data_IF_595574669355
#
_entry.id   IF_595574669355
#
_cell.length_a   1.000
_cell.length_b   1.000
_cell.length_c   1.000
_cell.angle_alpha   90.00
_cell.angle_beta   90.00
_cell.angle_gamma   90.00
#
_symmetry.space_group_name_H-M   'P 1'
#
loop_
_entity.id
_entity.type
_entity.pdbx_description
1 polymer ?
#
# COMPACT_ATOMS: atom_id res chain seq x y z
N UNK A 1 33.48 -10.71 26.58
CA UNK A 1 31.92 -9.66 25.86
C UNK A 1 31.43 -10.47 24.12
N UNK A 2 30.19 -10.44 24.54
CA UNK A 2 29.17 -11.79 23.89
C UNK A 2 28.77 -11.02 22.63
N UNK A 3 29.67 -11.64 21.60
CA UNK A 3 29.10 -10.80 20.15
C UNK A 3 27.46 -11.43 19.97
N UNK A 4 26.83 -10.31 19.18
CA UNK A 4 25.62 -10.32 18.62
C UNK A 4 25.56 -11.70 17.57
N UNK A 5 24.92 -12.69 17.50
CA UNK A 5 24.71 -13.32 16.11
C UNK A 5 23.49 -13.20 15.06
N UNK A 6 23.67 -13.70 14.16
CA UNK A 6 22.66 -13.14 12.54
C UNK A 6 22.56 -14.43 12.00
N UNK A 7 21.34 -14.54 11.96
CA UNK A 7 20.13 -13.70 11.28
C UNK A 7 19.60 -12.69 12.95
N UNK A 8 19.28 -11.41 13.04
CA UNK A 8 18.54 -10.74 13.80
C UNK A 8 17.62 -10.01 13.86
N UNK A 9 16.43 -9.76 14.25
CA UNK A 9 15.61 -9.10 14.37
C UNK A 9 16.17 -7.76 15.05
N UNK A 10 16.08 -6.48 14.45
CA UNK A 10 16.67 -5.57 14.91
C UNK A 10 15.27 -4.89 15.09
N UNK A 11 14.05 -4.93 14.51
CA UNK A 11 12.81 -4.24 15.01
C UNK A 11 11.68 -4.87 13.98
N UNK A 12 10.70 -4.71 14.35
CA UNK A 12 9.25 -5.19 14.02
C UNK A 12 8.10 -4.62 14.81
N UNK A 13 7.16 -3.81 13.42
CA UNK A 13 5.49 -3.26 13.82
C UNK A 13 4.90 -3.98 15.37
N UNK A 14 4.54 -3.49 16.13
CA UNK A 14 3.34 -3.96 16.63
C UNK A 14 2.33 -4.50 15.91
N UNK A 15 1.37 -3.54 14.83
CA UNK A 15 0.93 -4.43 14.24
C UNK A 15 1.42 -5.73 13.78
N UNK A 16 0.70 -6.86 13.29
CA UNK A 16 1.03 -8.66 12.79
C UNK A 16 1.21 -8.44 11.28
N UNK A 17 1.79 -9.03 10.72
CA UNK A 17 2.00 -9.75 9.49
C UNK A 17 0.57 -10.71 8.98
N UNK A 18 -0.03 -10.83 8.02
CA UNK A 18 -1.42 -11.35 8.01
C UNK A 18 -2.59 -11.17 9.24
N UNK A 19 -3.03 -10.09 9.27
CA UNK A 19 -3.72 -9.20 10.43
C UNK A 19 -4.89 -8.99 9.52
N UNK A 20 -5.98 -10.34 9.26
CA UNK A 20 -7.54 -10.42 8.39
C UNK A 20 -8.40 -10.06 9.88
N UNK A 21 -8.12 -9.48 10.93
CA UNK A 21 -8.95 -8.61 11.61
C UNK A 21 -9.03 -7.23 11.83
N UNK A 22 -7.76 -6.91 11.19
CA UNK A 22 -8.19 -5.29 10.38
C UNK A 22 -8.71 -5.02 9.75
N UNK A 23 -9.53 -3.12 10.22
CA UNK A 23 -10.63 -3.35 9.49
C UNK A 23 -11.22 -2.78 8.16
N UNK A 24 -9.82 -2.79 7.30
CA UNK A 24 -9.60 -2.79 6.08
C UNK A 24 -9.90 -3.84 5.18
N UNK A 25 -9.37 -5.16 6.38
CA UNK A 25 -9.51 -6.74 5.81
C UNK A 25 -10.66 -7.30 5.65
N UNK A 26 -11.96 -6.68 6.46
CA UNK A 26 -13.48 -6.94 6.56
C UNK A 26 -13.99 -6.62 5.67
N UNK A 27 -14.59 -7.77 5.43
CA UNK A 27 -15.63 -8.37 4.08
C UNK A 27 -16.68 -8.57 4.04
N UNK A 28 -17.48 -8.07 3.14
CA UNK A 28 -19.30 -8.44 3.13
C UNK A 28 -20.19 -7.68 2.83
N UNK A 29 -21.21 -7.86 2.25
CA UNK A 29 -21.74 -6.91 1.40
C UNK A 29 -22.55 -5.84 2.61
N UNK A 30 -22.07 -4.50 2.04
CA UNK A 30 -23.32 -3.56 2.40
C UNK A 30 -24.06 -3.63 2.32
N UNK A 31 -25.34 -2.88 2.88
CA UNK A 31 -26.53 -2.48 1.96
C UNK A 31 -26.43 -1.03 1.70
N UNK A 32 -27.71 -1.14 0.13
CA UNK A 32 -27.55 -0.30 -0.11
C UNK A 32 -27.55 1.27 0.93
N UNK A 33 -28.79 1.28 1.73
CA UNK A 33 -29.41 2.33 2.53
C UNK A 33 -28.26 2.99 3.01
N UNK A 34 -27.21 1.77 3.53
CA UNK A 34 -26.12 2.31 4.24
C UNK A 34 -25.13 3.18 3.54
N UNK A 35 -24.54 2.69 1.92
CA UNK A 35 -23.92 3.20 1.20
C UNK A 35 -24.39 4.42 0.48
N UNK A 36 -26.01 4.55 0.85
CA UNK A 36 -26.32 6.09 0.26
C UNK A 36 -25.88 7.14 1.41
N UNK A 37 -26.67 6.59 2.85
CA UNK A 37 -27.07 7.49 3.76
C UNK A 37 -26.00 7.89 4.80
N UNK A 38 -24.92 6.56 5.03
CA UNK A 38 -23.59 7.05 5.99
C UNK A 38 -22.48 7.13 5.20
N UNK A 39 -22.75 6.56 3.82
CA UNK A 39 -20.80 6.58 2.92
C UNK A 39 -21.28 8.12 1.75
N UNK A 40 -22.66 8.68 1.36
CA UNK A 40 -22.52 9.41 0.43
C UNK A 40 -22.43 8.95 -0.78
N UNK A 41 -22.33 7.72 -1.32
CA UNK A 41 -21.96 6.52 -2.13
C UNK A 41 -23.22 6.94 -2.96
N UNK A 42 -24.07 7.72 -3.29
CA UNK A 42 -25.40 7.65 -4.36
C UNK A 42 -25.34 7.38 -5.91
N UNK A 43 -23.96 8.17 -6.26
CA UNK A 43 -23.35 7.91 -7.77
C UNK A 43 -22.00 7.23 -7.24
N UNK A 44 -22.08 6.04 -7.96
CA UNK A 44 -21.18 5.05 -7.64
C UNK A 44 -20.19 5.12 -9.36
N UNK A 45 -20.47 5.23 -10.09
CA UNK A 45 -19.86 4.83 -11.80
C UNK A 45 -20.86 6.03 -12.53
N UNK A 46 -19.93 6.22 -13.79
CA UNK A 46 -20.15 6.98 -14.99
C UNK A 46 -20.83 6.03 -16.17
N UNK A 47 -21.06 4.68 -15.83
CA UNK A 47 -20.89 4.06 -16.57
C UNK A 47 -21.90 2.92 -16.57
N UNK A 48 -22.39 2.56 -15.70
CA UNK A 48 -23.39 1.44 -14.72
C UNK A 48 -24.18 2.50 -13.48
N UNK A 49 -25.38 2.13 -13.08
CA UNK A 49 -26.13 2.08 -11.88
C UNK A 49 -26.00 0.99 -11.01
N UNK A 50 -24.91 0.56 -10.10
CA UNK A 50 -25.14 -1.02 -9.71
C UNK A 50 -26.41 -1.16 -8.48
N UNK A 51 -27.23 0.15 -8.22
CA UNK A 51 -28.57 -0.09 -7.60
C UNK A 51 -29.65 -0.70 -8.23
N UNK A 52 -29.56 0.34 -9.58
CA UNK A 52 -30.31 -0.69 -10.19
C UNK A 52 -30.26 -1.68 -11.58
N UNK A 53 -28.85 -1.91 -11.48
CA UNK A 53 -28.09 -3.00 -12.48
C UNK A 53 -28.45 -2.51 -14.03
N UNK A 54 -28.24 -0.92 -14.46
CA UNK A 54 -28.10 -0.26 -15.19
C UNK A 54 -27.50 0.29 -15.97
N UNK A 55 -26.87 0.24 -17.23
CA UNK A 55 -26.39 0.88 -18.01
C UNK A 55 -26.34 2.32 -18.24
N UNK A 56 -25.65 3.27 -18.22
CA UNK A 56 -25.96 4.37 -18.13
C UNK A 56 -25.77 4.94 -19.56
N UNK A 57 -26.37 5.90 -20.08
CA UNK A 57 -26.35 6.20 -21.15
C UNK A 57 -26.00 8.00 -21.21
N UNK A 58 -25.20 8.40 -22.00
CA UNK A 58 -24.62 9.68 -21.57
C UNK A 58 -25.83 10.70 -21.41
N UNK A 59 -27.33 10.21 -21.35
CA UNK A 59 -28.19 11.41 -20.76
C UNK A 59 -28.66 10.80 -19.40
N UNK A 60 -27.94 9.75 -18.80
CA UNK A 60 -28.15 9.66 -17.27
C UNK A 60 -27.18 9.38 -16.57
N UNK A 61 -25.21 10.13 -17.12
CA UNK A 61 -24.56 9.81 -16.81
C UNK A 61 -24.58 11.33 -16.19
N UNK A 62 -24.61 11.39 -14.54
CA UNK A 62 -24.37 12.69 -13.53
C UNK A 62 -23.37 13.87 -14.16
N UNK A 63 -21.91 13.17 -14.74
CA UNK A 63 -21.12 14.01 -14.74
C UNK A 63 -21.17 14.69 -17.21
N UNK A 64 -21.70 13.68 -17.42
CA UNK A 64 -22.29 14.19 -18.88
C UNK A 64 -22.89 15.36 -19.05
N UNK A 65 -22.87 16.38 -19.65
CA UNK A 65 -23.13 17.25 -20.59
C UNK A 65 -24.76 17.51 -21.29
N UNK A 66 -24.63 16.30 -21.69
CA UNK A 66 -26.30 15.54 -21.76
C UNK A 66 -27.36 14.98 -20.48
N UNK A 67 -26.80 14.94 -19.66
CA UNK A 67 -27.23 14.63 -18.40
C UNK A 67 -28.98 15.25 -18.44
N UNK A 68 -30.08 14.88 -18.43
CA UNK A 68 -31.25 15.11 -18.37
C UNK A 68 -31.65 15.24 -19.46
N UNK A 69 -31.16 15.85 -20.46
CA UNK A 69 -31.86 16.01 -22.40
C UNK A 69 -32.26 15.13 -23.17
N UNK A 70 -33.01 13.83 -22.61
CA UNK A 70 -33.54 12.66 -22.93
C UNK A 70 -34.37 12.42 -21.82
N UNK A 71 -35.45 12.86 -21.84
CA UNK A 71 -36.05 11.93 -20.73
C UNK A 71 -36.19 10.51 -20.66
N UNK A 72 -36.21 10.03 -19.09
CA UNK A 72 -36.03 8.47 -18.41
C UNK A 72 -36.15 7.25 -19.46
N UNK A 73 -35.17 7.01 -20.41
CA UNK A 73 -35.07 5.96 -21.23
C UNK A 73 -34.54 4.99 -20.26
N UNK A 74 -34.73 3.88 -19.83
CA UNK A 74 -33.85 2.98 -18.63
C UNK A 74 -33.36 2.36 -19.24
N UNK A 75 -32.06 2.47 -19.15
CA UNK A 75 -30.75 1.76 -19.70
C UNK A 75 -30.85 0.54 -19.99
N UNK A 76 -30.31 -0.11 -20.85
CA UNK A 76 -29.89 -1.96 -20.79
C UNK A 76 -29.80 -2.23 -19.33
N UNK A 77 -30.48 -3.36 -19.12
CA UNK A 77 -30.77 -4.33 -17.97
C UNK A 77 -29.48 -5.04 -17.84
N UNK A 78 -28.86 -4.94 -16.74
CA UNK A 78 -27.38 -5.84 -16.66
C UNK A 78 -27.57 -7.39 -16.11
N UNK A 79 -27.06 -8.09 -16.00
CA UNK A 79 -26.19 -9.30 -14.98
C UNK A 79 -25.83 -8.60 -13.87
N UNK A 80 -25.55 -8.86 -12.73
CA UNK A 80 -24.58 -8.61 -11.96
C UNK A 80 -23.04 -9.18 -12.07
N UNK A 81 -23.19 -9.83 -12.83
CA UNK A 81 -21.08 -10.06 -13.53
C UNK A 81 -21.04 -9.33 -14.37
N UNK A 82 -22.20 -9.01 -15.45
CA UNK A 82 -21.40 -7.63 -15.89
C UNK A 82 -21.50 -6.53 -15.96
N UNK A 83 -21.97 -6.03 -14.14
CA UNK A 83 -22.57 -4.50 -13.95
C UNK A 83 -20.76 -4.49 -13.28
N UNK A 84 -20.74 -6.06 -12.41
CA UNK A 84 -19.08 -5.82 -11.84
C UNK A 84 -18.03 -5.96 -13.01
N UNK A 85 -17.65 -6.23 -13.96
CA UNK A 85 -17.14 -6.04 -14.68
C UNK A 85 -17.00 -4.68 -15.29
N UNK A 86 -18.14 -4.13 -15.91
CA UNK A 86 -17.95 -2.58 -15.89
C UNK A 86 -17.27 -1.77 -15.01
N UNK A 87 -17.82 -2.42 -13.58
CA UNK A 87 -17.32 -1.39 -12.30
C UNK A 87 -15.64 -1.53 -11.98
N UNK A 88 -15.22 -2.76 -12.68
CA UNK A 88 -14.17 -3.14 -12.56
C UNK A 88 -13.05 -2.36 -13.60
N UNK A 89 -13.95 -2.24 -14.61
CA UNK A 89 -13.19 -1.64 -16.08
C UNK A 89 -13.29 -0.30 -15.68
N UNK A 90 -14.12 0.95 -15.45
CA UNK A 90 -13.93 2.15 -15.15
C UNK A 90 -13.13 2.26 -13.89
N UNK A 91 -12.84 1.29 -12.75
CA UNK A 91 -12.41 1.44 -11.92
C UNK A 91 -10.33 1.39 -12.44
N UNK A 92 -10.44 0.89 -13.29
CA UNK A 92 -9.16 0.77 -14.13
C UNK A 92 -8.46 1.70 -14.58
N UNK A 93 -9.48 2.55 -15.74
CA UNK A 93 -9.46 3.65 -16.45
C UNK A 93 -9.34 4.86 -15.67
N UNK A 94 -9.66 4.58 -14.59
CA UNK A 94 -10.08 5.67 -13.35
C UNK A 94 -8.67 5.91 -12.61
N UNK A 95 -7.79 4.54 -12.71
CA UNK A 95 -6.72 4.47 -11.68
C UNK A 95 -5.72 5.02 -12.94
N UNK A 96 -5.32 5.22 -14.44
CA UNK A 96 -4.86 5.61 -15.25
C UNK A 96 -3.92 6.71 -14.62
N UNK A 97 -4.55 7.87 -14.31
CA UNK A 97 -3.71 9.34 -14.03
C UNK A 97 -3.25 8.82 -13.10
N UNK A 98 -3.00 7.71 -12.12
CA UNK A 98 -2.60 7.73 -10.74
C UNK A 98 -0.65 7.07 -11.06
N UNK A 99 -0.96 5.91 -12.04
CA UNK A 99 0.19 5.06 -12.92
C UNK A 99 0.72 5.39 -14.15
N UNK A 100 1.20 6.99 -13.76
CA UNK A 100 1.66 7.10 -15.43
C UNK A 100 3.23 7.15 -15.25
N UNK A 101 3.75 7.19 -14.29
CA UNK A 101 5.47 7.24 -14.18
C UNK A 101 5.90 5.88 -13.68
N UNK A 102 7.23 5.44 -14.51
CA UNK A 102 7.91 4.69 -14.05
C UNK A 102 8.04 2.97 -13.96
N UNK A 103 8.43 2.14 -13.66
CA UNK A 103 8.03 0.72 -14.14
C UNK A 103 6.91 -0.26 -13.35
N UNK A 104 7.01 0.51 -12.34
CA UNK A 104 5.58 0.24 -11.61
C UNK A 104 4.20 0.52 -12.04
N UNK A 105 3.80 1.55 -13.08
CA UNK A 105 3.09 1.55 -13.97
C UNK A 105 1.89 0.26 -14.25
N UNK A 106 2.75 -0.62 -14.19
CA UNK A 106 1.46 -1.79 -14.34
C UNK A 106 0.73 -2.60 -13.27
N UNK A 107 1.67 -2.25 -11.98
CA UNK A 107 1.56 -2.75 -10.91
C UNK A 107 0.14 -2.62 -10.34
N UNK A 108 -0.67 -1.39 -10.45
CA UNK A 108 -1.91 -1.28 -10.34
C UNK A 108 -2.95 -1.77 -11.09
N UNK A 109 -2.42 -2.19 -11.98
CA UNK A 109 -3.40 -3.22 -13.44
C UNK A 109 -3.18 -4.60 -12.36
N UNK A 110 -2.31 -5.22 -12.55
CA UNK A 110 -1.92 -6.45 -11.75
C UNK A 110 -2.89 -6.77 -10.33
N UNK A 111 -2.88 -5.34 -9.25
CA UNK A 111 -3.61 -5.42 -8.35
C UNK A 111 -4.88 -5.81 -8.40
N UNK A 112 -5.30 -5.06 -9.00
CA UNK A 112 -6.90 -4.36 -9.62
C UNK A 112 -7.41 -5.96 -10.25
N UNK A 113 -6.76 -6.60 -11.18
CA UNK A 113 -6.92 -7.74 -12.07
C UNK A 113 -6.51 -8.88 -10.53
N UNK A 114 -6.30 -8.84 -9.97
CA UNK A 114 -6.11 -9.49 -8.59
C UNK A 114 -7.32 -9.59 -7.83
N UNK A 115 -7.73 -8.63 -7.66
CA UNK A 115 -8.88 -7.69 -6.47
C UNK A 115 -10.08 -8.84 -7.17
N UNK A 116 -10.14 -8.68 -8.64
CA UNK A 116 -11.34 -9.23 -9.74
C UNK A 116 -11.53 -10.22 -9.60
N UNK A 117 -10.66 -11.08 -9.53
CA UNK A 117 -10.62 -12.69 -9.44
C UNK A 117 -11.07 -12.98 -7.91
N UNK A 118 -11.07 -11.90 -6.63
CA UNK A 118 -11.39 -12.61 -5.33
C UNK A 118 -10.83 -13.89 -4.99
N UNK A 119 -9.86 -14.04 -4.92
CA UNK A 119 -9.32 -15.29 -4.40
C UNK A 119 -9.24 -15.20 -3.14
N UNK A 120 -8.98 -14.11 -2.27
CA UNK A 120 -8.47 -14.15 -0.70
C UNK A 120 -7.07 -14.26 -0.71
N UNK A 121 -6.49 -14.74 -1.87
CA UNK A 121 -4.39 -14.93 -1.35
C UNK A 121 -4.00 -13.92 -1.50
N UNK A 122 -2.98 -13.52 -0.56
CA UNK A 122 -2.24 -12.49 -0.66
C UNK A 122 -1.17 -12.07 -1.78
N UNK A 123 -1.51 -10.50 -2.26
CA UNK A 123 -1.07 -10.33 -3.88
C UNK A 123 0.60 -10.28 -3.37
N UNK A 124 1.47 -10.56 -4.43
CA UNK A 124 3.28 -10.52 -4.62
C UNK A 124 3.41 -10.43 -5.84
N UNK A 125 3.76 -9.33 -6.08
CA UNK A 125 4.66 -9.07 -7.14
C UNK A 125 6.50 -8.38 -6.92
N UNK A 126 7.35 -8.96 -7.89
CA UNK A 126 8.14 -8.50 -7.74
C UNK A 126 8.86 -6.97 -8.32
N UNK A 127 7.78 -6.16 -8.68
CA UNK A 127 8.10 -4.75 -9.13
C UNK A 127 7.74 -4.18 -7.27
N UNK A 128 6.85 -4.57 -6.82
CA UNK A 128 6.68 -4.16 -5.37
C UNK A 128 7.69 -4.04 -4.60
N UNK A 129 8.29 -5.60 -4.54
CA UNK A 129 9.47 -5.70 -3.80
C UNK A 129 10.32 -4.77 -4.26
N UNK A 130 11.35 -4.35 -5.41
CA UNK A 130 11.74 -3.48 -5.86
C UNK A 130 11.12 -2.11 -5.78
N UNK A 131 10.32 -1.74 -5.86
CA UNK A 131 9.77 -0.19 -5.09
C UNK A 131 10.18 -0.32 -3.77
N UNK A 132 9.97 -1.02 -2.85
CA UNK A 132 10.28 -1.22 -1.77
C UNK A 132 11.84 -0.80 -1.48
N UNK A 133 12.51 -1.75 -2.42
CA UNK A 133 14.43 -1.45 -1.78
C UNK A 133 14.65 -0.20 -2.38
N UNK A 134 14.00 0.32 -3.60
CA UNK A 134 14.11 1.36 -4.20
C UNK A 134 14.06 2.96 -3.10
N UNK A 135 12.64 2.60 -2.80
CA UNK A 135 12.45 3.74 -1.59
C UNK A 135 13.47 3.50 -0.40
N UNK A 136 13.54 2.45 0.42
CA UNK A 136 14.32 2.16 1.20
C UNK A 136 16.22 2.93 1.15
N UNK A 137 16.62 2.26 -0.31
CA UNK A 137 18.02 2.80 -0.46
C UNK A 137 18.01 4.14 -1.42
N UNK A 138 17.09 4.96 -1.80
CA UNK A 138 16.87 5.89 -2.66
C UNK A 138 16.16 7.43 -0.68
N UNK A 139 16.01 6.67 0.04
CA UNK A 139 15.71 7.77 1.38
C UNK A 139 17.39 8.35 1.38
N UNK A 140 17.21 9.27 2.05
CA UNK A 140 18.15 10.57 1.81
C UNK A 140 18.49 11.49 3.57
N UNK A 141 16.86 11.29 3.80
CA UNK A 141 16.55 11.41 5.42
C UNK A 141 17.57 11.13 6.36
N UNK A 142 17.58 11.94 7.47
CA UNK A 142 18.97 12.06 8.24
C UNK A 142 18.24 10.72 9.27
N UNK A 143 17.03 10.54 9.37
CA UNK A 143 16.09 10.01 9.99
C UNK A 143 15.85 8.48 9.60
N UNK A 144 15.85 8.43 8.40
CA UNK A 144 15.82 6.51 7.55
C UNK A 144 16.24 5.76 8.75
N UNK A 145 15.57 4.73 8.59
CA UNK A 145 16.17 3.57 8.64
C UNK A 145 17.69 2.78 7.99
N UNK A 146 18.38 3.09 6.84
CA UNK A 146 19.28 3.10 6.54
C UNK A 146 20.20 3.90 7.44
N UNK A 147 19.98 4.97 7.04
CA UNK A 147 21.04 6.22 7.74
C UNK A 147 21.22 5.32 9.25
N UNK A 148 20.08 5.02 10.01
CA UNK A 148 20.16 4.67 11.45
C UNK A 148 20.83 3.35 11.42
N UNK A 149 20.93 2.37 11.01
CA UNK A 149 21.77 1.73 10.98
C UNK A 149 23.15 1.69 10.36
N UNK A 150 23.45 2.71 9.61
CA UNK A 150 24.75 3.02 9.17
C UNK A 150 25.54 3.46 10.37
N UNK A 151 25.15 4.35 10.92
CA UNK A 151 25.27 5.59 12.18
C UNK A 151 25.49 4.39 13.27
N UNK A 152 24.78 3.34 13.85
CA UNK A 152 24.57 2.57 14.66
C UNK A 152 26.35 1.76 14.39
N UNK A 153 25.95 0.94 13.08
CA UNK A 153 27.35 0.26 13.15
C UNK A 153 28.23 1.17 13.05
N UNK A 154 28.62 2.12 12.63
CA UNK A 154 29.87 2.98 12.07
C UNK A 154 30.40 3.31 13.52
N UNK A 155 29.36 3.66 14.82
CA UNK A 155 30.07 4.10 16.15
C UNK A 155 30.04 3.14 16.97
N UNK A 156 29.49 1.47 16.58
CA UNK A 156 29.52 0.68 17.84
C UNK A 156 30.59 -0.76 16.97
N UNK A 157 30.81 -0.73 16.12
CA UNK A 157 31.88 -1.59 15.43
C UNK A 157 32.98 -1.82 16.10
N UNK A 158 33.45 -3.41 16.59
CA UNK A 158 34.37 -3.44 16.95
C UNK A 158 35.58 -4.09 16.39
N UNK A 159 36.05 -4.12 15.60
CA UNK A 159 37.43 -4.05 14.60
C UNK A 159 38.12 -5.68 15.11
N UNK A 160 38.53 -5.33 16.59
CA UNK A 160 39.33 -6.12 17.01
C UNK A 160 38.40 -7.45 16.89
N UNK A 161 37.23 -7.68 17.53
CA UNK A 161 36.36 -8.77 17.94
C UNK A 161 35.46 -9.55 16.21
N UNK A 162 35.80 -8.13 15.32
CA UNK A 162 34.93 -8.48 14.25
C UNK A 162 33.64 -8.50 14.43
N UNK A 163 32.74 -7.74 14.82
CA UNK A 163 31.49 -7.64 15.07
C UNK A 163 30.95 -6.55 16.18
N UNK A 164 29.49 -6.84 16.53
CA UNK A 164 29.19 -5.74 17.30
C UNK A 164 28.83 -6.57 18.71
N UNK A 165 28.94 -5.87 19.86
CA UNK A 165 28.15 -6.27 21.63
C UNK A 165 26.88 -6.68 21.77
N UNK A 166 26.22 -7.91 22.17
CA UNK A 166 24.99 -7.95 22.29
C UNK A 166 24.28 -7.18 22.91
N UNK A 167 24.61 -6.62 24.11
CA UNK A 167 24.13 -5.18 24.90
C UNK A 167 24.22 -4.22 24.32
N UNK A 168 24.48 -3.81 23.03
CA UNK A 168 24.29 -2.63 21.97
C UNK A 168 22.89 -3.14 20.86
N UNK A 169 22.96 -3.91 20.95
CA UNK A 169 21.64 -4.53 19.76
C UNK A 169 20.29 -3.52 20.19
N UNK A 170 20.15 -4.03 21.78
CA UNK A 170 19.28 -3.50 22.45
C UNK A 170 18.76 -1.54 22.22
N UNK A 171 20.04 -1.17 21.62
CA UNK A 171 19.64 0.58 21.68
C UNK A 171 19.48 0.65 20.06
N UNK A 172 19.78 -0.65 19.05
CA UNK A 172 19.77 -0.27 18.03
C UNK A 172 18.12 -0.39 17.68
N UNK A 173 17.87 -1.11 18.01
CA UNK A 173 16.10 -1.78 18.15
C UNK A 173 15.45 -0.54 18.50
N UNK A 174 15.60 0.19 19.81
CA UNK A 174 15.07 1.79 20.24
C UNK A 174 15.54 2.82 19.16
N UNK A 175 16.55 2.71 18.46
CA UNK A 175 16.48 3.52 17.43
C UNK A 175 15.80 3.67 15.87
N UNK A 176 15.64 2.46 15.98
CA UNK A 176 14.85 2.34 14.83
C UNK A 176 13.28 2.40 15.34
N UNK A 177 13.06 1.84 16.38
CA UNK A 177 11.56 1.72 16.86
C UNK A 177 11.13 4.02 17.05
N UNK A 178 12.15 4.69 17.09
CA UNK A 178 12.15 6.46 17.07
C UNK A 178 12.18 6.92 15.47
N UNK A 179 12.48 6.23 14.52
CA UNK A 179 13.15 6.33 12.93
C UNK A 179 11.71 5.94 12.68
N UNK A 180 11.85 7.10 11.03
CA UNK A 180 10.85 7.46 9.85
C UNK A 180 10.90 5.96 9.15
N UNK A 181 9.79 4.53 9.33
CA UNK A 181 9.43 3.78 8.68
C UNK A 181 9.82 3.98 7.06
N UNK A 182 10.15 3.27 5.96
CA UNK A 182 9.87 3.31 4.80
C UNK A 182 8.09 3.06 4.33
N UNK A 183 7.65 4.00 4.08
CA UNK A 183 6.40 4.35 2.95
C UNK A 183 6.65 5.13 1.95
N UNK A 184 5.57 4.52 1.00
CA UNK A 184 4.89 5.36 0.29
C UNK A 184 4.66 6.84 -0.21
N UNK A 185 5.34 7.55 0.79
CA UNK A 185 4.26 9.14 1.08
C UNK A 185 4.61 10.21 0.35
N UNK A 186 5.80 10.15 -0.85
CA UNK A 186 6.17 11.29 -1.13
C UNK A 186 5.19 11.37 -2.51
N UNK A 187 5.42 12.94 -3.35
CA UNK A 187 4.35 12.99 -4.40
C UNK A 187 4.76 12.36 -5.59
N UNK A 188 6.13 11.92 -5.11
CA UNK A 188 6.29 11.09 -6.62
C UNK A 188 5.72 9.96 -6.71
N UNK A 189 5.85 9.22 -5.52
CA UNK A 189 4.78 8.17 -5.44
C UNK A 189 3.11 8.17 -5.34
N UNK A 190 2.67 9.66 -5.12
CA UNK A 190 1.30 9.67 -6.03
C UNK A 190 1.20 9.49 -7.03
N UNK A 191 2.19 9.81 -8.07
CA UNK A 191 1.39 9.66 -9.72
C UNK A 191 2.09 8.60 -9.86
N UNK A 192 3.20 7.21 -9.26
CA UNK A 192 3.51 6.15 -10.14
C UNK A 192 2.95 5.17 -9.52
N UNK A 193 1.94 5.27 -9.00
CA UNK A 193 0.75 4.02 -8.46
C UNK A 193 0.87 3.59 -7.51
N UNK A 194 1.56 3.76 -6.62
CA UNK A 194 2.00 3.42 -5.36
C UNK A 194 1.46 3.86 -4.45
N UNK A 195 0.86 5.38 -4.50
CA UNK A 195 0.61 6.11 -3.37
C UNK A 195 -1.40 5.53 -3.13
N UNK A 196 -1.55 5.12 -4.16
CA UNK A 196 -3.11 4.52 -4.26
C UNK A 196 -2.93 2.93 -3.79
N UNK A 197 -1.39 2.33 -4.11
CA UNK A 197 -1.77 1.03 -3.97
C UNK A 197 -1.16 0.63 -2.60
N UNK A 198 -0.29 1.56 -2.12
CA UNK A 198 -0.05 1.28 -0.79
C UNK A 198 0.06 2.40 0.41
N UNK A 199 -1.54 2.65 0.92
CA UNK A 199 -1.41 3.63 1.84
C UNK A 199 -1.19 4.07 2.81
N UNK A 200 -0.28 3.28 3.65
CA UNK A 200 0.56 2.85 4.66
C UNK A 200 0.81 1.86 4.20
N UNK A 201 2.25 1.37 5.21
CA UNK A 201 3.04 0.05 5.77
C UNK A 201 2.08 -0.52 6.77
N UNK A 202 1.61 -1.34 7.28
CA UNK A 202 0.72 -1.71 7.80
C UNK A 202 1.84 -2.86 8.55
N UNK A 203 3.00 -3.15 8.58
CA UNK A 203 3.31 -4.15 9.16
C UNK A 203 5.18 -4.29 8.59
N UNK A 204 5.79 -4.07 9.10
CA UNK A 204 7.44 -3.85 8.78
C UNK A 204 8.03 -4.45 9.70
N UNK A 205 8.97 -5.14 9.43
CA UNK A 205 10.08 -5.90 9.75
C UNK A 205 11.46 -6.38 9.53
N UNK A 206 12.77 -5.59 10.02
CA UNK A 206 13.73 -4.99 9.76
C UNK A 206 14.85 -6.60 10.28
N UNK A 207 15.76 -7.24 9.77
CA UNK A 207 16.45 -8.38 10.28
C UNK A 207 17.81 -8.07 9.49
N UNK A 208 18.90 -7.92 10.21
CA UNK A 208 20.15 -7.94 10.03
C UNK A 208 20.84 -9.73 9.57
N UNK A 209 20.40 -9.78 8.34
CA UNK A 209 20.83 -11.41 7.87
C UNK A 209 22.47 -11.58 8.05
N UNK A 210 23.30 -10.81 7.57
CA UNK A 210 24.97 -11.18 7.82
C UNK A 210 25.28 -9.82 8.40
N UNK A 211 26.94 -10.21 8.69
CA UNK A 211 27.54 -9.11 9.41
C UNK A 211 28.95 -9.51 8.63
N UNK A 212 29.79 -9.03 8.24
CA UNK A 212 31.18 -9.06 7.74
C UNK A 212 31.95 -7.95 7.79
N UNK A 213 33.03 -8.52 8.78
CA UNK A 213 33.90 -7.29 9.55
C UNK A 213 35.22 -7.64 8.82
N UNK A 214 36.07 -6.44 8.58
CA UNK A 214 37.63 -6.83 8.09
C UNK A 214 38.05 -5.61 8.23
N UNK A 215 39.58 -5.43 8.93
CA UNK A 215 40.21 -4.38 9.05
C UNK A 215 39.79 -3.08 9.45
N UNK A 216 39.00 -2.33 8.82
CA UNK A 216 38.62 -0.76 8.78
C UNK A 216 36.89 -1.13 8.26
N UNK A 217 36.81 -2.28 7.34
CA UNK A 217 35.43 -2.02 6.71
C UNK A 217 34.38 -3.16 7.22
N UNK A 218 33.08 -2.89 7.25
CA UNK A 218 32.33 -3.86 7.30
C UNK A 218 31.06 -3.32 6.14
N UNK A 219 30.41 -5.25 6.06
CA UNK A 219 29.44 -5.09 4.97
C UNK A 219 28.23 -5.87 5.81
N UNK A 220 26.83 -5.11 5.72
CA UNK A 220 25.92 -6.01 6.25
C UNK A 220 25.02 -6.00 5.14
N UNK A 221 24.36 -7.17 5.44
CA UNK A 221 23.03 -7.98 4.70
C UNK A 221 21.51 -7.18 5.16
N UNK A 222 20.87 -6.46 4.99
CA UNK A 222 19.44 -6.10 5.58
C UNK A 222 18.61 -7.04 4.79
N UNK A 223 17.79 -7.34 5.26
CA UNK A 223 15.98 -8.30 5.02
C UNK A 223 15.22 -7.15 5.76
N UNK A 224 14.11 -6.56 4.46
CA UNK A 224 13.29 -5.86 5.22
C UNK A 224 11.72 -6.45 4.13
N UNK A 225 10.89 -6.63 5.29
CA UNK A 225 10.06 -7.21 5.12
C UNK A 225 8.80 -6.39 5.24
N UNK A 226 7.94 -5.69 4.11
CA UNK A 226 6.75 -5.05 4.52
C UNK A 226 5.60 -5.60 4.19
N UNK A 227 4.44 -5.85 4.75
CA UNK A 227 3.09 -5.72 4.27
C UNK A 227 2.09 -4.34 4.42
N UNK A 228 1.46 -4.45 3.64
CA UNK A 228 0.12 -3.59 3.42
C UNK A 228 -1.27 -4.40 3.13
N UNK A 229 -2.67 -3.55 3.65
CA UNK A 229 -3.50 -3.91 2.96
C UNK A 229 -4.30 -3.61 2.02
N UNK A 230 -4.81 -4.32 1.09
CA UNK A 230 -4.97 -3.43 0.24
C UNK A 230 -7.11 -3.34 0.01
N UNK A 231 -7.35 -1.77 0.51
CA UNK A 231 -8.68 -1.54 0.54
C UNK A 231 -8.67 -0.04 0.84
N UNK A 232 -9.96 0.19 1.01
CA UNK A 232 -10.58 1.22 2.15
C UNK A 232 -11.15 0.79 3.60
N UNK A 233 -10.94 0.93 4.76
CA UNK A 233 -11.66 1.25 5.62
C UNK A 233 -12.77 2.10 5.66
N UNK A 234 -14.11 2.07 6.77
CA UNK A 234 -14.75 2.88 6.41
C UNK A 234 -14.66 4.28 7.50
N UNK A 235 -13.62 4.48 8.08
CA UNK A 235 -12.93 5.69 8.13
C UNK A 235 -12.16 6.80 7.04
N UNK A 236 -11.51 5.99 6.56
CA UNK A 236 -11.24 6.00 4.53
C UNK A 236 -12.58 6.98 3.98
N UNK A 237 -13.49 6.57 3.40
CA UNK A 237 -14.24 7.05 3.08
C UNK A 237 -14.97 7.81 3.43
N UNK A 238 -14.67 8.19 4.87
CA UNK A 238 -15.68 9.28 5.70
C UNK A 238 -14.84 10.36 5.07
N UNK A 239 -13.62 10.26 4.64
CA UNK A 239 -12.65 11.82 4.87
C UNK A 239 -12.90 12.82 3.96
N UNK A 240 -12.53 13.61 4.56
CA UNK A 240 -13.07 14.85 3.41
C UNK A 240 -12.82 14.99 1.93
N UNK A 241 -11.46 15.01 1.79
CA UNK A 241 -10.99 14.62 0.95
C UNK A 241 -11.77 13.94 -0.21
N UNK A 242 -13.00 12.82 -0.20
CA UNK A 242 -13.11 11.83 -0.77
C UNK A 242 -14.92 12.19 -0.70
N UNK A 243 -15.51 13.66 -0.01
CA UNK A 243 -16.59 14.16 -0.23
C UNK A 243 -16.53 15.40 -0.59
N UNK A 244 -16.21 15.90 -1.96
CA UNK A 244 -16.58 16.80 -2.77
C UNK A 244 -17.32 16.75 -3.83
N UNK A 245 -17.85 16.22 -3.67
CA UNK A 245 -18.97 16.04 -5.02
C UNK A 245 -20.46 15.52 -4.19
#
# INVERSE_FOLDING_TARGET
>A
MVMATFPLNIYSTRRAFSDCSADDMRYGDISEHRLKHEFDLINISNVVDPYTMTRLNPFHNPQSRFSGALGSQTGEKLTPEECANLLFAEMQTTSLPFAMVGPQRFLINKMLEHFRRSTGMPFCDMSLDMAYRDQIINDRSEDSTRQNVIDFFNKNMDYKNHGISKDKIHYLTKIIAGTVLPKFDSLADRINGLGITVHDVHATQIEVMNLEVSHEHWHARLKYKGQDHFGLDTNDILKIKFRQF
#
